data_IF_685621346877
#
_entry.id   IF_685621346877
#
_cell.length_a   1.000
_cell.length_b   1.000
_cell.length_c   1.000
_cell.angle_alpha   90.00
_cell.angle_beta   90.00
_cell.angle_gamma   90.00
#
_symmetry.space_group_name_H-M   'P 1'
#
loop_
_entity.id
_entity.type
_entity.pdbx_description
1 polymer ?
#
# COMPACT_ATOMS: atom_id res chain seq x y z
N UNK A 1 41.17 -8.20 23.63
CA UNK A 1 41.01 -6.84 23.73
C UNK A 1 41.06 -6.03 22.21
N UNK A 2 42.08 -6.01 21.84
CA UNK A 2 42.55 -5.22 20.85
C UNK A 2 41.81 -6.05 19.69
N UNK A 3 41.90 -7.03 19.41
CA UNK A 3 40.86 -7.70 18.40
C UNK A 3 39.36 -7.92 18.07
N UNK A 4 38.82 -8.20 19.43
CA UNK A 4 37.60 -7.12 19.93
C UNK A 4 36.57 -5.95 19.54
N UNK A 5 37.48 -5.26 20.00
CA UNK A 5 37.23 -3.82 19.46
C UNK A 5 37.44 -3.57 18.09
N UNK A 6 38.33 -3.91 16.92
CA UNK A 6 38.11 -4.49 15.60
C UNK A 6 37.47 -4.49 15.07
N UNK A 7 36.76 -5.93 15.09
CA UNK A 7 35.29 -6.33 14.83
C UNK A 7 34.63 -5.65 15.23
N UNK A 8 34.76 -5.18 16.67
CA UNK A 8 33.16 -4.17 17.02
C UNK A 8 33.07 -3.06 15.74
N UNK A 9 34.44 -2.26 15.79
CA UNK A 9 34.45 -1.11 14.75
C UNK A 9 34.38 -1.15 13.73
N UNK A 10 34.82 -2.55 13.04
CA UNK A 10 34.12 -3.20 11.35
C UNK A 10 32.81 -3.08 11.44
N UNK A 11 32.15 -3.71 12.63
CA UNK A 11 30.48 -3.63 12.45
C UNK A 11 29.80 -2.47 12.30
N UNK A 12 30.36 -1.77 13.23
CA UNK A 12 29.79 -0.42 12.95
C UNK A 12 29.86 0.55 11.77
N UNK A 13 31.27 0.94 11.26
CA UNK A 13 31.30 0.81 10.29
C UNK A 13 30.47 0.59 9.34
N UNK A 14 30.61 -1.09 8.90
CA UNK A 14 29.39 -1.20 7.80
C UNK A 14 27.73 -1.31 8.09
N UNK A 15 27.40 -1.14 9.12
CA UNK A 15 26.05 -0.49 9.61
C UNK A 15 25.69 0.65 9.41
N UNK A 16 26.63 1.51 9.49
CA UNK A 16 26.78 3.08 9.17
C UNK A 16 27.13 3.06 7.47
N UNK A 17 27.74 2.09 6.65
CA UNK A 17 27.68 2.57 5.35
C UNK A 17 26.13 2.16 5.05
N UNK A 18 26.08 0.77 5.31
CA UNK A 18 24.47 0.46 4.92
C UNK A 18 23.26 0.90 4.94
N UNK A 19 23.19 2.18 5.86
CA UNK A 19 22.37 2.83 6.27
C UNK A 19 22.41 4.34 5.64
N UNK A 20 24.18 4.80 5.18
CA UNK A 20 23.90 6.07 4.04
C UNK A 20 23.84 5.53 2.75
N UNK A 21 23.75 3.95 2.53
CA UNK A 21 23.41 3.64 1.29
C UNK A 21 21.65 3.95 0.94
N UNK A 22 21.01 3.01 2.00
CA UNK A 22 19.43 2.97 1.84
C UNK A 22 19.05 4.56 2.24
N UNK A 23 19.31 5.15 3.24
CA UNK A 23 18.95 6.70 3.18
C UNK A 23 19.46 7.15 1.57
N UNK A 24 20.59 7.44 1.13
CA UNK A 24 20.75 7.53 -0.33
C UNK A 24 19.85 7.68 -1.67
N UNK A 25 19.37 5.53 -1.71
CA UNK A 25 18.46 5.36 -2.28
C UNK A 25 16.89 5.73 -1.96
N UNK A 26 16.27 6.18 -0.69
CA UNK A 26 15.54 6.64 -0.50
C UNK A 26 15.20 8.68 -1.09
N UNK A 27 16.10 9.08 -0.91
CA UNK A 27 16.50 10.25 -1.68
C UNK A 27 15.78 10.67 -2.91
N UNK A 28 16.53 9.25 -3.73
CA UNK A 28 15.77 9.71 -4.94
C UNK A 28 14.48 9.73 -5.03
N UNK A 29 13.39 9.46 -4.42
CA UNK A 29 11.88 9.44 -4.42
C UNK A 29 11.23 10.82 -3.82
N UNK A 30 10.84 11.50 -4.31
CA UNK A 30 10.56 13.12 -3.77
C UNK A 30 9.03 12.44 -3.00
N UNK A 31 8.42 11.51 -3.16
CA UNK A 31 7.09 11.44 -2.63
C UNK A 31 6.64 9.85 -1.45
N UNK A 32 6.97 10.61 -0.57
CA UNK A 32 6.76 9.55 1.05
C UNK A 32 5.50 9.04 1.67
N UNK A 33 5.03 8.02 1.41
CA UNK A 33 3.88 7.48 2.41
C UNK A 33 3.57 6.54 3.30
N UNK A 34 2.56 6.09 4.12
CA UNK A 34 2.80 4.88 4.94
C UNK A 34 1.00 4.14 4.40
N UNK A 35 0.84 3.02 4.87
CA UNK A 35 0.34 2.39 4.91
C UNK A 35 0.11 1.56 6.17
N UNK A 36 -1.44 1.82 6.81
CA UNK A 36 -1.77 1.51 7.83
C UNK A 36 -2.98 1.05 8.36
N UNK A 37 -3.11 0.08 9.81
CA UNK A 37 -4.33 -0.90 9.62
C UNK A 37 -5.11 -0.29 11.46
N UNK A 38 -5.82 -1.19 11.79
CA UNK A 38 -5.81 -1.44 13.62
C UNK A 38 -4.92 -1.97 14.46
N UNK A 39 -3.83 -2.24 13.85
CA UNK A 39 -2.70 -2.45 14.45
C UNK A 39 -1.75 -1.79 15.01
N UNK A 40 -1.89 -0.87 14.22
CA UNK A 40 -0.84 0.40 13.52
C UNK A 40 -1.14 1.64 14.95
N UNK A 41 -1.81 1.09 15.76
CA UNK A 41 -2.47 1.82 17.26
C UNK A 41 -2.74 3.86 16.73
N UNK A 42 -3.01 4.85 17.73
CA UNK A 42 -2.68 5.60 17.62
C UNK A 42 -1.57 6.27 16.88
N UNK A 43 -1.86 6.93 15.55
CA UNK A 43 -0.89 7.98 14.83
C UNK A 43 -1.44 9.49 14.66
N UNK A 44 -0.43 10.20 15.06
CA UNK A 44 -0.92 11.89 14.63
C UNK A 44 -0.12 12.76 12.91
N UNK A 45 -1.14 12.78 12.40
CA UNK A 45 -1.38 13.00 11.51
C UNK A 45 -1.17 14.09 11.20
N UNK A 46 -0.63 15.10 11.57
CA UNK A 46 -0.13 16.02 11.70
C UNK A 46 1.45 16.07 11.93
N UNK A 47 2.07 15.19 12.50
CA UNK A 47 3.56 15.22 12.43
C UNK A 47 3.45 14.08 11.72
N UNK A 48 2.67 13.29 10.99
CA UNK A 48 2.92 12.09 9.48
C UNK A 48 2.99 12.98 8.60
N UNK A 49 2.27 14.07 8.32
CA UNK A 49 2.29 14.98 6.93
C UNK A 49 3.54 15.73 6.79
N UNK A 50 4.30 15.91 8.04
CA UNK A 50 5.54 16.78 7.88
C UNK A 50 6.78 15.91 7.09
N UNK A 51 6.54 14.86 6.93
CA UNK A 51 7.58 13.63 6.20
C UNK A 51 6.75 12.36 5.40
N UNK A 52 5.90 12.87 5.17
CA UNK A 52 4.93 12.20 3.90
C UNK A 52 3.44 12.58 3.62
N UNK A 53 3.68 12.28 1.95
CA UNK A 53 2.85 13.07 1.37
C UNK A 53 1.05 12.43 1.15
N UNK A 54 1.19 11.15 1.84
CA UNK A 54 0.11 10.16 1.53
C UNK A 54 -0.05 9.23 2.79
N UNK A 55 -0.95 8.91 3.40
CA UNK A 55 -1.41 7.69 3.29
C UNK A 55 -2.64 6.95 3.07
N UNK A 56 -2.65 5.13 3.22
CA UNK A 56 -3.89 4.47 2.76
C UNK A 56 -3.58 3.63 4.04
N UNK A 57 -5.22 3.61 4.37
CA UNK A 57 -5.75 3.33 5.60
C UNK A 57 -6.57 2.18 4.77
N UNK A 58 -6.52 1.10 5.94
CA UNK A 58 -7.20 -0.05 5.81
C UNK A 58 -8.57 0.17 5.85
N UNK A 59 -9.56 -0.67 5.09
CA UNK A 59 -10.95 -0.16 5.29
C UNK A 59 -11.65 -1.65 5.12
N UNK A 60 -11.89 -2.91 4.58
CA UNK A 60 -12.14 -3.66 4.52
C UNK A 60 -11.42 -5.17 3.76
N UNK A 61 -11.82 -6.31 4.08
CA UNK A 61 -11.17 -7.13 3.53
C UNK A 61 -12.05 -8.19 3.53
N UNK A 62 -12.51 -8.88 2.33
CA UNK A 62 -13.02 -9.71 1.74
C UNK A 62 -14.95 -8.71 1.58
N UNK A 63 -15.75 -9.64 2.20
CA UNK A 63 -16.88 -9.72 2.33
C UNK A 63 -17.68 -9.51 3.57
N UNK A 64 -16.94 -9.30 5.18
CA UNK A 64 -17.51 -9.77 6.25
C UNK A 64 -16.23 -8.64 7.05
N UNK A 65 -14.66 -8.69 6.47
CA UNK A 65 -14.30 -7.97 7.70
C UNK A 65 -14.10 -6.19 7.70
N UNK A 66 -14.53 -5.82 8.51
CA UNK A 66 -13.98 -4.28 8.41
C UNK A 66 -12.95 -3.49 9.56
N UNK A 67 -11.93 -2.87 9.52
CA UNK A 67 -10.96 -2.50 10.24
C UNK A 67 -11.63 -1.34 11.41
N UNK A 68 -11.31 -1.60 12.46
CA UNK A 68 -12.27 -1.24 13.73
C UNK A 68 -11.66 0.55 13.63
N UNK A 69 -10.88 0.73 13.50
CA UNK A 69 -9.88 2.24 13.37
C UNK A 69 -10.19 2.48 12.42
N UNK A 70 -10.91 2.38 11.13
CA UNK A 70 -10.74 3.24 9.73
C UNK A 70 -11.61 4.01 9.76
N UNK A 71 -12.81 4.56 10.26
CA UNK A 71 -13.63 5.66 10.39
C UNK A 71 -12.68 6.79 11.15
N UNK A 72 -11.94 6.33 12.13
CA UNK A 72 -11.41 7.28 13.38
C UNK A 72 -10.43 7.87 12.77
N UNK A 73 -9.39 6.67 11.95
CA UNK A 73 -8.11 6.99 11.37
C UNK A 73 -8.27 8.22 10.17
N UNK A 74 -9.88 7.42 9.76
CA UNK A 74 -9.90 8.25 8.06
C UNK A 74 -10.06 10.06 8.49
N UNK A 75 -11.16 10.12 9.27
CA UNK A 75 -12.02 11.40 10.43
C UNK A 75 -10.44 12.31 10.75
N UNK A 76 -9.48 11.53 11.30
CA UNK A 76 -8.16 12.14 11.91
C UNK A 76 -7.45 12.88 10.70
N UNK A 77 -7.17 11.81 9.99
CA UNK A 77 -6.21 12.08 8.48
C UNK A 77 -6.75 13.47 7.59
N UNK A 78 -8.09 13.48 7.45
CA UNK A 78 -8.77 14.50 6.55
C UNK A 78 -8.21 15.76 7.56
N UNK A 79 -8.16 15.88 8.91
CA UNK A 79 -7.65 17.37 9.44
C UNK A 79 -6.08 17.52 9.22
N UNK A 80 -5.48 16.87 8.75
CA UNK A 80 -3.96 16.59 8.27
C UNK A 80 -3.85 17.34 6.81
N UNK A 81 -2.43 17.82 6.58
CA UNK A 81 -2.26 18.53 5.45
C UNK A 81 -1.39 16.89 4.24
N UNK A 82 -2.21 15.72 4.19
CA UNK A 82 -1.84 14.68 3.79
C UNK A 82 -2.87 14.15 3.02
N UNK A 83 -2.57 13.10 1.94
CA UNK A 83 -3.52 12.92 1.06
C UNK A 83 -3.72 11.17 1.18
N UNK A 84 -5.21 10.98 1.40
CA UNK A 84 -5.52 9.91 1.95
C UNK A 84 -6.14 8.85 0.74
N UNK A 85 -6.28 7.39 0.90
CA UNK A 85 -6.48 6.43 0.31
C UNK A 85 -7.08 5.58 1.12
N UNK A 86 -7.88 4.55 0.26
CA UNK A 86 -8.39 3.64 1.20
C UNK A 86 -7.76 2.34 0.80
N UNK A 87 -8.10 1.20 1.30
CA UNK A 87 -7.56 -0.14 1.20
C UNK A 87 -8.47 -0.86 1.04
N UNK A 88 -9.36 -2.12 0.48
CA UNK A 88 -9.71 -2.97 0.01
C UNK A 88 -8.92 -4.31 -0.58
N UNK A 89 -8.92 -5.42 1.09
CA UNK A 89 -8.33 -6.79 0.71
C UNK A 89 -9.35 -7.50 -0.66
N UNK A 90 -8.71 -7.99 -1.55
CA UNK A 90 -9.14 -9.29 -2.22
C UNK A 90 -9.67 -10.54 -1.30
N UNK A 91 -10.80 -11.12 -2.03
CA UNK A 91 -10.94 -12.15 -1.01
C UNK A 91 -11.39 -12.82 -2.74
N UNK A 92 -10.79 -14.23 -2.69
CA UNK A 92 -10.81 -15.15 -3.45
C UNK A 92 -11.74 -16.46 -3.03
N UNK A 93 -12.21 -16.29 -1.98
CA UNK A 93 -13.40 -17.17 -1.69
C UNK A 93 -14.98 -16.86 -1.47
N UNK A 94 -14.79 -15.44 -1.66
CA UNK A 94 -16.36 -14.37 -1.96
C UNK A 94 -16.59 -13.74 -3.07
N UNK A 95 -18.10 -13.92 -3.63
CA UNK A 95 -18.25 -13.00 -4.40
C UNK A 95 -18.00 -11.60 -4.74
N UNK A 96 -17.61 -11.36 -5.88
CA UNK A 96 -17.46 -9.78 -5.72
C UNK A 96 -18.70 -9.21 -5.75
N UNK A 97 -19.64 -9.07 -5.56
CA UNK A 97 -21.16 -8.25 -5.04
C UNK A 97 -21.16 -8.31 -3.77
N UNK A 98 -20.71 -9.42 -3.08
CA UNK A 98 -21.11 -9.38 -1.79
C UNK A 98 -19.46 -8.58 -1.32
N UNK A 99 -18.22 -8.43 -1.83
CA UNK A 99 -17.39 -7.72 -1.35
C UNK A 99 -17.40 -6.40 -1.68
N UNK A 100 -17.86 -5.77 -2.59
CA UNK A 100 -18.46 -4.32 -2.83
C UNK A 100 -19.41 -3.77 -2.29
N UNK A 101 -20.27 -4.86 -1.97
CA UNK A 101 -21.45 -4.59 -1.16
C UNK A 101 -20.98 -3.97 0.45
N UNK A 102 -19.89 -4.62 0.95
CA UNK A 102 -19.47 -4.42 2.03
C UNK A 102 -18.38 -3.34 2.56
N UNK A 103 -17.56 -2.78 1.26
CA UNK A 103 -16.59 -1.90 1.20
C UNK A 103 -17.64 -0.88 0.94
N UNK A 104 -18.76 -0.79 0.30
CA UNK A 104 -19.79 0.44 0.11
C UNK A 104 -19.96 0.57 1.25
N UNK A 105 -20.70 -0.58 1.95
CA UNK A 105 -21.62 0.04 3.41
C UNK A 105 -20.27 0.48 4.50
N UNK A 106 -18.87 -0.18 4.50
CA UNK A 106 -17.82 0.13 5.24
C UNK A 106 -17.27 1.28 5.08
N UNK A 107 -17.50 1.89 3.92
CA UNK A 107 -16.54 3.49 3.29
C UNK A 107 -17.45 4.31 3.10
N UNK A 108 -18.54 4.12 2.10
CA UNK A 108 -19.16 5.08 2.32
C UNK A 108 -18.98 6.06 1.17
N UNK A 109 -18.73 7.26 1.43
CA UNK A 109 -17.97 8.34 0.62
C UNK A 109 -16.71 8.56 1.12
N UNK A 110 -16.27 7.89 2.23
CA UNK A 110 -14.89 7.82 2.75
C UNK A 110 -13.56 7.77 1.62
N UNK A 111 -13.53 7.47 0.62
CA UNK A 111 -12.19 7.06 -0.45
C UNK A 111 -11.10 7.72 0.10
N UNK A 112 -10.77 9.40 0.43
CA UNK A 112 -10.07 10.28 0.06
C UNK A 112 -9.95 10.21 -1.84
N UNK A 113 -8.97 10.68 -2.04
CA UNK A 113 -8.43 11.60 -3.18
C UNK A 113 -7.50 10.25 -4.01
N UNK A 114 -6.88 9.56 -3.30
CA UNK A 114 -6.12 8.87 -3.66
C UNK A 114 -6.86 7.69 -5.00
N UNK A 115 -6.62 6.87 -5.30
CA UNK A 115 -6.69 6.21 -6.10
C UNK A 115 -7.07 4.64 -5.10
N UNK A 116 -8.48 4.21 -5.20
CA UNK A 116 -8.47 2.85 -4.78
C UNK A 116 -7.74 1.99 -4.50
N UNK A 117 -6.97 1.41 -3.46
CA UNK A 117 -6.14 0.44 -3.27
C UNK A 117 -6.87 -0.92 -3.39
N UNK A 118 -6.60 -1.86 -4.19
CA UNK A 118 -7.38 -3.16 -4.17
C UNK A 118 -5.79 -4.07 -3.55
N UNK A 119 -5.73 -4.56 -2.15
CA UNK A 119 -4.70 -5.40 -2.18
C UNK A 119 -5.30 -6.97 -2.73
N UNK A 120 -3.59 -7.60 -3.00
CA UNK A 120 -4.26 -9.35 -3.46
C UNK A 120 -3.04 -10.18 -3.56
N UNK A 121 -3.67 -11.14 -2.52
CA UNK A 121 -1.96 -11.80 -1.93
C UNK A 121 -3.24 -13.30 -2.34
N UNK A 122 -2.08 -14.13 -2.92
CA UNK A 122 -2.07 -15.51 -2.99
C UNK A 122 -2.19 -16.41 -1.47
N UNK A 123 -3.05 -16.92 -0.92
CA UNK A 123 -3.35 -18.17 0.15
C UNK A 123 -4.14 -19.36 -0.03
N UNK A 124 -3.66 -20.28 0.56
CA UNK A 124 -4.12 -21.28 0.97
C UNK A 124 -4.15 -21.98 -0.60
N UNK A 125 -5.50 -22.73 -1.23
CA UNK A 125 -5.26 -23.24 -2.14
C UNK A 125 -5.41 -22.20 -3.81
N UNK A 126 -5.34 -20.74 -3.41
CA UNK A 126 -5.54 -19.92 -4.44
C UNK A 126 -3.98 -19.68 -4.41
N UNK A 127 -3.48 -19.85 -5.42
CA UNK A 127 -2.25 -20.17 -5.84
C UNK A 127 -1.93 -19.95 -7.54
N UNK A 128 -0.97 -19.67 -8.27
CA UNK A 128 -0.93 -20.07 -9.70
C UNK A 128 -1.35 -21.40 -10.18
N UNK A 129 -1.12 -22.42 -9.23
CA UNK A 129 -0.78 -23.71 -9.73
C UNK A 129 -2.32 -24.17 -9.66
N UNK A 130 -3.66 -23.41 -9.15
CA UNK A 130 -4.99 -23.53 -9.16
C UNK A 130 -5.80 -23.58 -10.43
N UNK A 131 -6.41 -24.47 -10.77
CA UNK A 131 -7.13 -24.28 -12.59
C UNK A 131 -8.14 -23.18 -12.33
N UNK A 132 -8.88 -22.86 -11.14
CA UNK A 132 -9.61 -22.03 -11.38
C UNK A 132 -9.31 -20.41 -11.26
N UNK A 133 -7.90 -20.41 -11.06
CA UNK A 133 -7.70 -18.79 -11.20
C UNK A 133 -7.91 -18.13 -12.22
N UNK A 134 -8.54 -18.19 -13.42
CA UNK A 134 -9.20 -17.56 -14.39
C UNK A 134 -10.16 -17.23 -13.99
N UNK A 135 -11.07 -17.62 -13.57
CA UNK A 135 -12.68 -17.44 -13.21
C UNK A 135 -12.29 -16.41 -11.80
N UNK A 136 -11.22 -16.22 -10.77
CA UNK A 136 -10.81 -15.66 -9.86
C UNK A 136 -10.52 -14.06 -10.41
N UNK A 137 -9.66 -14.11 -11.61
CA UNK A 137 -8.82 -12.94 -12.08
C UNK A 137 -10.36 -12.05 -13.17
N UNK A 138 -11.83 -12.79 -13.48
CA UNK A 138 -12.93 -12.41 -13.82
C UNK A 138 -13.53 -11.54 -12.86
N UNK A 139 -13.15 -12.37 -11.61
CA UNK A 139 -13.95 -11.69 -9.85
C UNK A 139 -13.32 -9.88 -9.81
N UNK A 140 -11.62 -10.24 -9.85
CA UNK A 140 -11.22 -8.83 -9.42
C UNK A 140 -11.39 -7.71 -10.38
N UNK A 141 -11.56 -8.39 -11.89
CA UNK A 141 -11.63 -7.60 -12.71
C UNK A 141 -13.03 -6.74 -12.49
N UNK A 142 -14.29 -7.20 -11.75
CA UNK A 142 -15.48 -6.91 -11.49
C UNK A 142 -15.61 -6.19 -10.61
N UNK A 143 -14.91 -6.41 -9.29
CA UNK A 143 -15.11 -5.86 -8.42
C UNK A 143 -13.69 -3.95 -8.75
N UNK A 144 -12.34 -4.68 -9.54
CA UNK A 144 -12.08 -2.79 -9.98
C UNK A 144 -12.78 -2.22 -10.95
N UNK A 145 -13.72 -2.48 -12.27
CA UNK A 145 -14.73 -1.63 -13.00
C UNK A 145 -15.73 -1.50 -12.02
N UNK A 146 -15.87 -2.24 -11.00
CA UNK A 146 -17.38 -1.62 -9.90
C UNK A 146 -17.06 -0.50 -9.29
N UNK A 147 -15.75 -0.46 -8.40
CA UNK A 147 -14.79 0.45 -7.27
C UNK A 147 -14.86 1.92 -8.72
N UNK A 148 -13.85 1.81 -10.00
CA UNK A 148 -14.18 3.12 -10.29
C UNK A 148 -15.17 3.47 -10.59
N UNK A 149 -16.44 2.57 -11.24
CA UNK A 149 -17.68 3.27 -11.89
C UNK A 149 -18.03 3.56 -10.52
N UNK A 150 -18.65 3.75 -9.45
CA UNK A 150 -18.90 4.08 -8.01
C UNK A 150 -18.43 4.92 -8.09
N UNK A 151 -17.13 4.96 -7.46
CA UNK A 151 -16.58 6.20 -6.78
C UNK A 151 -16.36 7.18 -8.14
N UNK A 152 -16.23 6.80 -9.31
CA UNK A 152 -15.66 7.74 -10.25
C UNK A 152 -14.10 7.64 -9.90
N UNK A 153 -13.38 7.15 -9.02
CA UNK A 153 -12.32 7.23 -8.86
C UNK A 153 -11.19 6.52 -9.40
N UNK A 154 -9.69 6.23 -9.59
CA UNK A 154 -8.88 4.69 -10.12
C UNK A 154 -8.71 4.19 -9.13
N UNK A 155 -8.16 2.80 -9.43
CA UNK A 155 -7.97 2.08 -8.76
C UNK A 155 -6.51 1.80 -8.70
N UNK A 156 -5.43 1.79 -7.61
CA UNK A 156 -4.49 0.38 -7.87
C UNK A 156 -4.68 -1.05 -6.96
N UNK A 157 -4.15 -1.76 -7.81
CA UNK A 157 -3.62 -2.93 -7.30
C UNK A 157 -2.29 -3.11 -6.69
N UNK A 158 -2.57 -3.16 -5.37
CA UNK A 158 -1.14 -3.91 -4.74
C UNK A 158 -1.29 -5.38 -4.27
N UNK A 159 0.27 -5.66 -5.09
CA UNK A 159 0.52 -7.54 -4.69
C UNK A 159 1.90 -7.82 -5.14
N UNK A 160 2.96 -8.62 -4.69
CA UNK A 160 3.87 -8.69 -5.18
C UNK A 160 3.87 -9.14 -6.43
N UNK A 161 5.27 -9.36 -7.02
CA UNK A 161 5.62 -9.74 -8.44
C UNK A 161 5.17 -10.76 -9.05
N UNK A 162 4.90 -12.21 -8.46
CA UNK A 162 4.15 -13.23 -8.72
C UNK A 162 2.92 -12.90 -9.20
N UNK A 163 2.13 -12.37 -7.98
CA UNK A 163 0.78 -12.24 -7.97
C UNK A 163 0.29 -10.99 -9.39
N UNK A 164 1.19 -10.15 -9.73
CA UNK A 164 1.14 -8.96 -10.67
C UNK A 164 1.18 -9.34 -11.95
N UNK A 165 2.39 -10.70 -12.31
CA UNK A 165 2.57 -10.70 -13.54
C UNK A 165 1.66 -11.82 -14.14
N UNK A 166 1.37 -12.76 -13.16
CA UNK A 166 0.78 -14.43 -13.25
C UNK A 166 -1.04 -14.05 -13.09
N UNK A 167 -1.46 -13.25 -12.17
CA UNK A 167 -2.63 -13.14 -12.14
C UNK A 167 -3.65 -11.80 -12.44
N UNK A 168 -2.45 -10.80 -12.24
CA UNK A 168 -3.35 -9.06 -11.93
C UNK A 168 -3.15 -8.82 -13.49
N UNK A 169 -2.29 -9.23 -13.98
CA UNK A 169 -1.86 -8.24 -16.16
C UNK A 169 -2.69 -9.16 -16.63
N UNK A 170 -2.77 -10.01 -17.04
CA UNK A 170 -3.95 -10.82 -17.15
C UNK A 170 -4.96 -11.10 -17.57
N UNK A 171 -5.59 -10.51 -17.10
CA UNK A 171 -7.05 -9.87 -17.03
C UNK A 171 -7.33 -8.14 -16.62
N UNK A 172 -6.31 -7.83 -16.14
CA UNK A 172 -6.16 -5.91 -16.28
C UNK A 172 -4.65 -5.75 -16.71
N UNK A 173 -4.47 -5.32 -17.65
CA UNK A 173 -3.23 -5.09 -18.67
C UNK A 173 -2.85 -3.76 -18.20
N UNK A 174 -3.37 -2.77 -18.35
CA UNK A 174 -3.10 -1.17 -17.92
C UNK A 174 -3.24 -0.57 -16.05
N UNK A 175 -3.86 -1.48 -15.68
CA UNK A 175 -4.40 -1.21 -14.21
C UNK A 175 -2.33 -0.93 -13.03
N UNK A 176 -2.73 0.07 -13.10
CA UNK A 176 -1.89 1.30 -12.37
C UNK A 176 -1.57 -0.31 -10.88
N UNK A 177 -0.19 -0.36 -10.77
CA UNK A 177 0.38 -1.25 -10.06
C UNK A 177 1.18 -0.35 -8.63
N UNK A 178 1.02 -1.36 -7.30
CA UNK A 178 1.45 -0.99 -6.63
C UNK A 178 2.55 -2.19 -6.20
N UNK A 179 3.71 -2.56 -6.23
CA UNK A 179 4.76 -3.25 -5.88
C UNK A 179 4.84 -3.32 -4.50
N UNK A 180 4.30 -5.09 -4.10
CA UNK A 180 4.65 -5.23 -2.60
C UNK A 180 6.17 -6.15 -2.48
N UNK A 181 6.90 -5.59 -1.26
CA UNK A 181 7.85 -6.43 -1.04
C UNK A 181 8.87 -5.98 -2.30
N UNK A 182 8.69 -4.83 -2.47
CA UNK A 182 9.42 -4.04 -3.66
C UNK A 182 11.15 -3.76 -2.94
N UNK A 183 11.84 -4.03 -3.89
CA UNK A 183 13.43 -3.40 -3.88
C UNK A 183 13.31 -1.91 -4.11
N UNK A 184 13.87 -0.76 -3.49
CA UNK A 184 13.88 0.46 -4.14
C UNK A 184 14.97 0.01 -5.51
N UNK A 185 14.71 0.79 -6.50
CA UNK A 185 14.83 0.70 -7.71
C UNK A 185 13.94 1.28 -8.99
N UNK A 186 14.28 1.37 -10.31
CA UNK A 186 13.61 1.42 -11.17
C UNK A 186 12.65 0.66 -11.57
N UNK A 187 11.39 0.92 -11.76
CA UNK A 187 10.33 0.01 -12.23
C UNK A 187 9.56 0.31 -13.53
N UNK A 188 9.30 -0.31 -14.69
CA UNK A 188 8.80 0.58 -15.45
C UNK A 188 7.32 0.50 -15.36
N UNK A 189 6.61 1.08 -15.85
CA UNK A 189 4.67 1.28 -16.16
C UNK A 189 4.18 0.16 -16.36
N UNK A 190 3.25 -0.78 -15.41
CA UNK A 190 2.50 0.33 -14.62
C UNK A 190 2.89 0.32 -13.10
N UNK A 191 3.64 0.03 -12.50
CA UNK A 191 4.36 0.40 -11.46
C UNK A 191 4.36 1.69 -10.61
N UNK A 192 3.35 2.14 -9.88
CA UNK A 192 3.56 3.52 -9.81
C UNK A 192 3.98 4.02 -8.23
N UNK A 193 4.02 2.41 -6.95
CA UNK A 193 4.09 3.24 -5.97
C UNK A 193 4.89 1.28 -5.84
N UNK A 194 6.27 1.68 -4.87
CA UNK A 194 6.52 0.76 -4.09
C UNK A 194 6.62 0.68 -2.70
N UNK A 195 5.82 -0.40 -2.29
CA UNK A 195 6.27 -0.58 -0.70
C UNK A 195 7.67 -1.36 -0.22
N UNK A 196 8.83 -0.90 0.31
CA UNK A 196 10.10 -1.43 0.49
C UNK A 196 10.16 -1.83 1.71
N UNK A 197 9.09 -1.89 2.60
CA UNK A 197 8.72 -2.60 4.33
C UNK A 197 7.85 -2.39 4.71
N UNK A 198 7.06 -3.71 4.22
CA UNK A 198 6.14 -4.08 5.28
C UNK A 198 5.46 -3.92 6.69
N UNK A 199 6.83 -3.99 7.35
CA UNK A 199 6.67 -4.28 8.62
C UNK A 199 7.26 -2.91 9.64
N UNK A 200 7.67 -2.04 8.88
CA UNK A 200 8.28 -0.66 9.47
C UNK A 200 8.01 -0.17 10.84
N UNK A 201 8.58 0.45 11.38
CA UNK A 201 8.31 1.37 12.36
C UNK A 201 8.28 2.88 12.44
N UNK A 202 6.96 3.40 12.45
CA UNK A 202 7.05 5.24 12.55
C UNK A 202 7.47 5.38 14.46
N UNK A 203 7.78 6.40 14.80
CA UNK A 203 7.88 6.50 16.26
C UNK A 203 7.81 7.65 16.25
N UNK A 204 6.39 8.45 16.87
CA UNK A 204 5.94 9.60 17.10
C UNK A 204 5.38 9.69 18.39
N UNK A 205 5.63 10.91 19.18
CA UNK A 205 5.55 11.24 21.12
C UNK A 205 5.49 9.91 22.06
N UNK A 206 7.69 9.24 21.67
CA UNK A 206 7.81 8.38 22.12
C UNK A 206 7.43 6.98 22.03
N UNK A 207 6.09 6.87 21.55
CA UNK A 207 5.74 5.55 20.84
C UNK A 207 5.86 4.85 19.43
N UNK A 208 5.78 3.78 19.47
CA UNK A 208 6.26 3.03 18.11
C UNK A 208 5.37 2.42 17.40
N UNK A 209 4.69 3.05 16.12
CA UNK A 209 3.60 2.56 15.31
C UNK A 209 4.25 1.26 14.12
N UNK A 210 2.97 0.42 14.04
CA UNK A 210 3.54 -0.08 12.89
C UNK A 210 2.93 0.03 11.59
N UNK A 211 3.63 0.60 10.68
CA UNK A 211 3.06 0.95 9.33
C UNK A 211 3.94 0.31 8.14
N UNK A 212 3.42 -0.05 7.17
CA UNK A 212 4.17 0.06 5.75
C UNK A 212 4.49 1.79 5.20
N UNK A 213 5.94 1.27 5.06
CA UNK A 213 6.67 2.41 4.45
C UNK A 213 6.58 1.84 2.52
N UNK A 214 6.41 3.23 1.93
CA UNK A 214 5.98 3.29 0.37
C UNK A 214 6.59 4.46 0.14
N UNK A 215 7.11 4.22 -1.26
CA UNK A 215 7.50 5.35 -2.13
C UNK A 215 6.44 5.73 -3.24
N UNK A 216 6.40 6.62 -3.95
CA UNK A 216 5.62 7.28 -5.00
C UNK A 216 7.22 6.78 -6.15
N UNK A 217 7.04 5.26 -7.46
CA UNK A 217 7.75 5.34 -8.34
C UNK A 217 7.58 6.46 -9.80
N UNK A 218 7.95 7.47 -9.33
CA UNK A 218 8.08 8.46 -10.46
C UNK A 218 8.01 10.08 -10.09
N UNK A 219 8.23 11.27 -10.60
CA UNK A 219 8.40 12.68 -10.10
C UNK A 219 7.32 13.38 -9.68
N UNK A 220 7.51 14.30 -9.03
CA UNK A 220 6.52 15.25 -9.00
C UNK A 220 5.42 15.52 -9.66
N UNK A 221 5.61 15.74 -10.93
CA UNK A 221 4.51 16.20 -12.11
C UNK A 221 3.48 14.81 -11.82
N UNK A 222 4.42 13.40 -11.97
CA UNK A 222 3.69 12.09 -12.10
C UNK A 222 2.75 11.64 -10.64
N UNK A 223 3.16 12.28 -10.00
CA UNK A 223 2.43 12.33 -8.34
C UNK A 223 1.33 13.48 -8.73
N UNK A 224 1.44 14.56 -9.31
CA UNK A 224 0.31 15.14 -9.02
C UNK A 224 -0.71 14.59 -9.97
N UNK A 225 -0.81 14.08 -11.43
CA UNK A 225 -1.20 13.37 -11.64
C UNK A 225 -1.94 12.01 -11.59
N UNK A 226 -1.13 11.24 -10.93
CA UNK A 226 -1.52 10.08 -10.26
C UNK A 226 -2.95 10.30 -8.69
N UNK A 227 -2.16 11.88 -8.08
CA UNK A 227 -2.98 11.97 -7.37
C UNK A 227 -4.40 12.89 -7.14
N UNK A 228 -4.63 12.84 -8.48
CA UNK A 228 -5.89 13.64 -9.07
C UNK A 228 -6.64 12.94 -9.70
N UNK A 229 -6.47 11.47 -9.39
CA UNK A 229 -7.55 10.31 -10.59
C UNK A 229 -9.05 10.46 -9.98
N UNK A 230 -9.78 11.53 -10.24
CA UNK A 230 -10.91 11.54 -9.68
C UNK A 230 -11.61 11.38 -10.92
#
# INVERSE_FOLDING_TARGET
MVLTLVVVGLGIWGWRTWQSYQQARLARYPIHGVTINQDSGYLDFQQLAKNNQFVYIQATSGATYSDNDFSNNYSRAQGAEIKVGVVHTFSFSTSASRQLHHFNQTVGRQTGTLPIMVAVSYYDQYNSSNQDMAAQGQKLKKIVTALETTYQQGVVIYANKTVLTQFVRPVLPNQDEWMADGHLGHYDSPVQLIEYNASGKLSQNGQSQAVGFTVFNGTQRQWTKFSQQN
#
